data_IF_244133987940
#
_entry.id   IF_244133987940
#
_cell.length_a   1.000
_cell.length_b   1.000
_cell.length_c   1.000
_cell.angle_alpha   90.00
_cell.angle_beta   90.00
_cell.angle_gamma   90.00
#
_symmetry.space_group_name_H-M   'P 1'
#
loop_
_entity.id
_entity.type
_entity.pdbx_description
1 polymer ?
#
# COMPACT_ATOMS: atom_id res chain seq x y z
N UNK A 1 -18.12 2.66 20.15
CA UNK A 1 -16.34 2.39 20.56
C UNK A 1 -16.19 3.03 19.31
N UNK A 2 -15.76 4.42 18.97
CA UNK A 2 -14.80 4.70 18.13
C UNK A 2 -13.28 4.45 18.09
N UNK A 3 -12.83 3.81 16.92
CA UNK A 3 -11.65 3.40 17.21
C UNK A 3 -10.74 5.00 16.79
N UNK A 4 -9.81 5.30 18.02
CA UNK A 4 -9.39 6.30 17.57
C UNK A 4 -7.94 6.34 17.33
N UNK A 5 -7.33 4.96 16.46
CA UNK A 5 -6.33 4.72 15.61
C UNK A 5 -6.66 5.60 14.37
N UNK A 6 -5.34 6.47 14.22
CA UNK A 6 -5.65 7.64 12.84
C UNK A 6 -5.92 6.68 11.82
N UNK A 7 -6.97 6.28 10.98
CA UNK A 7 -7.03 5.49 9.60
C UNK A 7 -5.52 5.81 8.65
N UNK A 8 -4.85 4.62 8.96
CA UNK A 8 -3.27 4.34 8.23
C UNK A 8 -4.00 4.60 6.89
N UNK A 9 -3.78 5.43 5.88
CA UNK A 9 -3.73 5.63 4.48
C UNK A 9 -2.60 4.82 4.08
N UNK A 10 -3.52 3.39 3.92
CA UNK A 10 -2.36 2.82 3.24
C UNK A 10 -1.46 3.06 2.26
N UNK A 11 -0.21 2.25 2.22
CA UNK A 11 0.27 2.53 0.51
C UNK A 11 0.10 1.04 -0.28
N UNK A 12 -0.77 1.61 -1.21
CA UNK A 12 -1.34 0.86 -2.20
C UNK A 12 -0.27 0.25 -2.90
N UNK A 13 -0.47 -1.01 -3.72
CA UNK A 13 0.36 -1.59 -4.81
C UNK A 13 -0.76 -2.46 -5.14
N UNK A 14 -1.11 -2.26 -6.57
CA UNK A 14 -2.63 -3.07 -7.84
C UNK A 14 -1.50 -4.31 -8.36
N UNK A 15 -2.38 -5.81 -7.84
CA UNK A 15 -1.86 -6.66 -8.64
C UNK A 15 -3.44 -7.31 -8.58
N UNK A 16 -3.71 -7.90 -9.92
CA UNK A 16 -4.88 -9.09 -10.05
C UNK A 16 -4.48 -10.53 -9.41
N UNK A 17 -2.97 -10.82 -8.77
CA UNK A 17 -2.45 -12.08 -8.35
C UNK A 17 -1.63 -11.63 -6.96
N UNK A 18 -2.39 -11.01 -5.93
CA UNK A 18 -2.26 -10.66 -4.32
C UNK A 18 -0.90 -11.35 -3.83
N UNK A 19 -1.52 -13.13 -3.95
CA UNK A 19 -0.45 -13.66 -3.22
C UNK A 19 0.77 -13.55 -3.74
N UNK A 20 1.11 -13.64 -5.28
CA UNK A 20 1.97 -14.05 -5.93
C UNK A 20 2.95 -12.78 -5.87
N UNK A 21 2.31 -11.74 -5.59
CA UNK A 21 2.82 -10.35 -5.47
C UNK A 21 3.17 -10.39 -4.25
N UNK A 22 3.20 -10.78 -3.42
CA UNK A 22 3.34 -11.10 -2.14
C UNK A 22 4.91 -11.77 -1.85
N UNK A 23 4.88 -12.68 -2.58
CA UNK A 23 5.80 -13.70 -2.58
C UNK A 23 6.86 -13.20 -3.46
N UNK A 24 6.75 -12.07 -4.40
CA UNK A 24 7.60 -11.95 -5.59
C UNK A 24 8.25 -10.37 -5.17
N UNK A 25 6.97 -9.57 -3.99
CA UNK A 25 7.65 -8.18 -4.31
C UNK A 25 7.92 -7.31 -3.02
N UNK A 26 7.06 -8.78 -2.02
CA UNK A 26 7.15 -7.89 -0.67
C UNK A 26 8.25 -7.22 0.23
N UNK A 27 9.86 -8.06 -0.19
CA UNK A 27 11.07 -7.92 0.21
C UNK A 27 11.49 -6.27 -0.67
N UNK A 28 10.42 -6.19 -1.47
CA UNK A 28 10.97 -4.66 -1.59
C UNK A 28 10.63 -3.46 -0.67
N UNK A 29 9.00 -4.27 -0.42
CA UNK A 29 7.78 -3.23 0.25
C UNK A 29 8.67 -3.37 1.89
N UNK A 30 9.49 -4.54 2.42
CA UNK A 30 9.74 -4.45 3.46
C UNK A 30 11.04 -3.82 3.89
N UNK A 31 11.91 -3.93 2.52
CA UNK A 31 13.22 -2.73 2.71
C UNK A 31 12.45 -1.66 2.80
N UNK A 32 12.06 -1.04 2.38
CA UNK A 32 11.45 0.44 2.35
C UNK A 32 11.21 0.61 3.96
N UNK A 33 10.20 -0.19 3.84
CA UNK A 33 9.50 -0.07 5.54
C UNK A 33 10.74 -0.17 6.87
N UNK A 34 10.99 -1.21 6.63
CA UNK A 34 12.59 -0.87 7.66
C UNK A 34 13.43 0.52 7.47
N UNK A 35 13.77 0.65 6.20
CA UNK A 35 14.58 1.68 5.67
C UNK A 35 13.81 2.85 6.62
N UNK A 36 12.32 3.32 6.21
CA UNK A 36 12.01 4.83 6.60
C UNK A 36 11.81 4.42 8.35
N UNK A 37 11.92 3.45 8.72
CA UNK A 37 11.81 2.98 10.33
C UNK A 37 12.74 3.32 10.88
N UNK A 38 14.27 3.58 10.25
CA UNK A 38 15.56 3.32 10.90
C UNK A 38 15.55 4.90 11.12
N UNK A 39 15.14 5.72 10.06
CA UNK A 39 15.67 7.23 9.89
C UNK A 39 14.29 7.89 10.86
N UNK A 40 13.16 7.49 11.74
CA UNK A 40 12.34 7.81 12.30
C UNK A 40 12.50 8.13 13.65
N UNK A 41 13.91 8.36 13.93
CA UNK A 41 14.45 8.18 15.67
C UNK A 41 14.58 9.67 16.04
N UNK A 42 13.64 10.34 16.78
CA UNK A 42 13.90 11.74 17.34
C UNK A 42 11.74 12.31 17.31
N UNK A 43 11.79 13.62 16.93
CA UNK A 43 10.35 14.08 16.63
C UNK A 43 9.57 13.80 15.35
N UNK A 44 10.06 12.49 14.71
CA UNK A 44 9.56 12.32 13.42
C UNK A 44 8.80 11.91 13.46
N UNK A 45 7.62 11.72 13.07
CA UNK A 45 5.98 11.09 13.20
C UNK A 45 5.86 10.79 11.62
N UNK A 46 6.21 9.44 10.87
CA UNK A 46 5.52 9.26 9.24
C UNK A 46 4.13 9.04 9.98
N UNK A 47 3.51 8.61 9.01
CA UNK A 47 2.13 8.59 9.13
C UNK A 47 2.33 7.23 8.29
N UNK A 48 3.46 6.55 7.75
CA UNK A 48 3.36 5.25 7.69
C UNK A 48 4.95 4.59 8.30
N UNK A 49 4.60 4.63 9.38
CA UNK A 49 5.63 3.51 10.27
C UNK A 49 5.13 2.17 10.82
N UNK A 50 6.06 1.35 10.01
CA UNK A 50 5.93 -0.21 9.95
C UNK A 50 6.92 -0.33 11.52
N UNK A 51 6.62 -1.59 12.25
CA UNK A 51 7.01 -2.10 12.82
C UNK A 51 7.31 -3.77 12.62
N UNK A 52 7.37 -4.29 11.18
CA UNK A 52 7.23 -5.01 10.97
C UNK A 52 8.81 -5.44 10.43
N UNK A 53 9.38 -7.00 10.82
CA UNK A 53 10.46 -7.33 10.60
C UNK A 53 10.68 -8.43 9.21
N UNK A 54 9.87 -8.90 9.39
CA UNK A 54 9.54 -9.79 7.65
C UNK A 54 8.14 -9.58 7.21
N UNK A 55 7.99 -10.05 6.06
CA UNK A 55 6.86 -9.60 5.27
C UNK A 55 5.84 -10.04 5.50
N UNK A 56 5.77 -11.33 6.18
CA UNK A 56 4.12 -11.64 6.46
C UNK A 56 3.54 -11.01 7.98
N UNK A 57 4.65 -10.41 8.75
CA UNK A 57 4.21 -9.11 9.80
C UNK A 57 3.83 -8.26 8.95
N UNK A 58 4.62 -7.65 8.02
CA UNK A 58 4.27 -6.14 7.22
C UNK A 58 2.50 -6.36 6.45
N UNK A 59 2.58 -7.84 6.22
CA UNK A 59 0.95 -7.76 4.99
C UNK A 59 -0.14 -7.57 6.29
N UNK A 60 0.31 -8.07 7.39
CA UNK A 60 -0.87 -8.04 8.40
C UNK A 60 -1.03 -6.94 8.97
N UNK A 61 -0.03 -5.82 9.38
CA UNK A 61 0.35 -4.79 9.79
C UNK A 61 -1.02 -3.53 8.65
N UNK A 62 -0.72 -4.20 7.98
CA UNK A 62 -1.89 -3.27 6.32
C UNK A 62 -0.86 -1.88 6.18
N UNK A 63 0.01 -1.26 6.68
CA UNK A 63 0.40 -0.04 6.85
C UNK A 63 1.15 0.16 4.83
N UNK A 64 1.25 -1.64 4.21
CA UNK A 64 1.29 -1.67 3.01
C UNK A 64 0.86 -2.70 2.88
N UNK A 65 -0.04 -2.65 1.62
CA UNK A 65 -1.30 -3.67 1.23
C UNK A 65 -0.92 -3.62 -0.38
N UNK A 66 -1.35 -5.07 -0.87
CA UNK A 66 -0.89 -5.32 -2.23
C UNK A 66 -2.44 -5.46 -2.30
N UNK A 67 -3.36 -5.47 -3.81
CA UNK A 67 -5.11 -5.28 -3.61
C UNK A 67 -4.94 -5.60 -4.79
N UNK A 68 -6.43 -6.22 -5.09
CA UNK A 68 -6.69 -6.16 -6.15
C UNK A 68 -7.38 -4.80 -6.69
N UNK A 69 -7.61 -4.30 -8.31
CA UNK A 69 -8.43 -3.12 -8.74
C UNK A 69 -9.66 -3.52 -8.24
N UNK A 70 -10.63 -4.47 -7.71
CA UNK A 70 -11.79 -4.49 -7.08
C UNK A 70 -11.76 -4.24 -5.52
N UNK A 71 -10.50 -4.34 -4.92
CA UNK A 71 -10.75 -4.31 -3.42
C UNK A 71 -10.23 -2.85 -3.37
N UNK A 72 -9.06 -2.23 -4.28
CA UNK A 72 -8.96 -0.91 -4.33
C UNK A 72 -10.46 0.20 -4.27
N UNK A 73 -11.30 -0.46 -5.35
CA UNK A 73 -12.68 0.27 -5.25
C UNK A 73 -13.31 0.22 -4.12
N UNK A 74 -13.45 -1.19 -3.46
CA UNK A 74 -14.27 -0.94 -2.25
C UNK A 74 -13.48 -0.50 -1.33
N UNK A 75 -12.23 -0.55 -1.19
CA UNK A 75 -11.69 0.83 -0.37
C UNK A 75 -11.93 2.21 -0.50
N UNK A 76 -11.87 2.73 -1.36
CA UNK A 76 -12.28 3.78 -1.92
C UNK A 76 -13.98 4.62 -1.57
N UNK A 77 -14.61 3.24 -1.88
CA UNK A 77 -16.16 3.50 -1.36
C UNK A 77 -16.16 3.55 0.25
N UNK A 78 -15.70 2.86 1.15
CA UNK A 78 -15.71 2.63 2.32
C UNK A 78 -15.37 3.64 2.56
N UNK A 79 -14.39 4.55 2.00
CA UNK A 79 -13.45 5.95 2.69
C UNK A 79 -14.19 7.02 2.28
N UNK A 80 -15.46 6.94 1.30
CA UNK A 80 -16.37 7.58 1.01
C UNK A 80 -15.63 9.17 -0.13
N UNK A 81 -15.92 10.44 0.37
CA UNK A 81 -15.28 11.32 0.24
C UNK A 81 -14.08 11.85 0.74
N UNK A 82 -13.11 10.90 2.12
CA UNK A 82 -12.39 11.30 2.66
C UNK A 82 -11.31 10.12 1.97
N UNK A 83 -11.79 9.48 1.36
CA UNK A 83 -11.00 8.19 0.59
C UNK A 83 -10.04 8.79 0.03
N UNK A 84 -8.92 8.33 0.79
CA UNK A 84 -7.68 8.75 0.17
C UNK A 84 -6.47 7.60 -0.37
N UNK A 85 -6.31 6.85 -2.19
CA UNK A 85 -5.83 6.44 -2.31
C UNK A 85 -4.10 6.25 -2.90
N UNK A 86 -3.50 6.28 -1.71
CA UNK A 86 -1.75 6.56 -2.04
C UNK A 86 -1.16 5.39 -2.95
N UNK A 87 -0.89 5.51 -3.84
CA UNK A 87 0.06 4.71 -4.78
C UNK A 87 1.66 4.88 -4.43
N UNK A 88 2.07 3.78 -4.76
CA UNK A 88 4.06 3.72 -4.41
C UNK A 88 4.38 2.76 -4.99
N UNK A 89 4.38 3.24 -6.48
CA UNK A 89 5.03 2.09 -7.35
C UNK A 89 6.16 1.37 -7.43
N UNK A 90 7.33 2.31 -7.23
CA UNK A 90 8.72 2.02 -7.37
C UNK A 90 9.39 2.13 -5.78
N UNK A 91 8.44 1.69 -5.11
CA UNK A 91 8.96 1.16 -3.14
C UNK A 91 9.83 0.64 -3.11
N UNK A 92 10.84 0.80 -2.29
CA UNK A 92 12.65 -0.12 -2.12
C UNK A 92 12.71 -0.55 -3.53
N UNK A 93 12.89 -0.34 -4.27
CA UNK A 93 13.58 -0.63 -5.26
C UNK A 93 12.87 -1.39 -6.00
N UNK A 94 11.53 -1.24 -6.00
CA UNK A 94 10.61 -2.12 -6.75
C UNK A 94 11.08 -2.31 -8.27
N UNK A 95 11.20 -3.36 -8.97
CA UNK A 95 11.07 -3.58 -10.82
C UNK A 95 10.51 -2.60 -11.22
N UNK A 96 10.73 -1.90 -12.20
CA UNK A 96 9.91 -0.67 -12.96
C UNK A 96 8.67 -1.31 -13.61
N UNK A 97 8.93 -2.51 -14.47
CA UNK A 97 7.78 -3.23 -15.14
C UNK A 97 6.82 -3.36 -14.16
N UNK A 98 6.85 -3.72 -13.01
CA UNK A 98 6.20 -4.36 -12.00
C UNK A 98 5.43 -3.06 -11.45
N UNK A 99 5.96 -1.71 -11.65
CA UNK A 99 5.47 -0.25 -10.90
C UNK A 99 4.47 0.18 -12.03
N UNK A 100 4.80 -0.23 -13.37
CA UNK A 100 4.07 0.49 -14.18
C UNK A 100 3.16 -0.52 -14.43
N UNK A 101 3.56 -2.03 -13.91
CA UNK A 101 1.44 -2.95 -14.01
C UNK A 101 0.81 -2.35 -13.09
N UNK A 102 1.38 -1.91 -12.08
CA UNK A 102 0.36 -1.72 -10.91
C UNK A 102 -0.18 -0.40 -11.51
N UNK A 103 0.23 0.36 -11.99
CA UNK A 103 0.31 1.92 -12.49
C UNK A 103 -1.34 1.45 -13.08
N UNK A 104 -0.67 0.79 -14.46
CA UNK A 104 -1.84 0.49 -15.58
C UNK A 104 -3.23 -0.20 -14.57
N UNK A 105 -3.10 -1.13 -14.10
CA UNK A 105 -4.27 -1.57 -13.34
C UNK A 105 -5.07 -0.45 -12.78
N UNK A 106 -4.72 0.32 -12.28
CA UNK A 106 -4.94 1.54 -11.87
C UNK A 106 -5.72 2.30 -12.88
N UNK A 107 -5.21 2.24 -13.40
CA UNK A 107 -5.24 3.82 -14.68
C UNK A 107 -6.51 3.25 -15.17
N UNK A 108 -6.66 2.03 -15.93
CA UNK A 108 -7.57 1.28 -16.41
C UNK A 108 -8.84 0.62 -16.09
N UNK A 109 -8.17 -0.46 -14.44
CA UNK A 109 -9.43 -0.85 -14.12
C UNK A 109 -10.13 -0.02 -13.04
N UNK A 110 -9.50 0.90 -12.23
CA UNK A 110 -9.91 1.52 -10.65
C UNK A 110 -10.77 3.12 -11.20
N UNK A 111 -9.61 3.89 -11.91
CA UNK A 111 -9.90 5.04 -11.79
C UNK A 111 -11.09 5.70 -12.83
N UNK A 112 -11.35 4.76 -13.99
CA UNK A 112 -12.72 4.94 -14.37
C UNK A 112 -13.79 4.83 -13.22
N UNK A 113 -13.84 3.67 -13.12
CA UNK A 113 -15.33 4.06 -12.01
C UNK A 113 -15.31 4.49 -10.41
N UNK A 114 -14.22 5.14 -10.24
CA UNK A 114 -14.36 6.01 -9.39
C UNK A 114 -15.02 7.93 -9.67
N UNK A 115 -15.30 7.51 -10.82
CA UNK A 115 -15.44 9.06 -11.75
C UNK A 115 -16.95 9.05 -11.86
N UNK A 116 -18.02 8.33 -11.36
CA UNK A 116 -19.48 8.67 -10.96
C UNK A 116 -19.21 8.39 -9.25
#
# INVERSE_FOLDING_TARGET
>A
MVSDAPAVTPLLHLSEDPERAWEEYGTHLLYEARRYASWQQGTVRSAVRSRADDVAALRREGVYRIVTPEECLAFAQEGGEMASLVLHPLCGGMPVEEGWRSLRLFAERVLPRLKD
#
